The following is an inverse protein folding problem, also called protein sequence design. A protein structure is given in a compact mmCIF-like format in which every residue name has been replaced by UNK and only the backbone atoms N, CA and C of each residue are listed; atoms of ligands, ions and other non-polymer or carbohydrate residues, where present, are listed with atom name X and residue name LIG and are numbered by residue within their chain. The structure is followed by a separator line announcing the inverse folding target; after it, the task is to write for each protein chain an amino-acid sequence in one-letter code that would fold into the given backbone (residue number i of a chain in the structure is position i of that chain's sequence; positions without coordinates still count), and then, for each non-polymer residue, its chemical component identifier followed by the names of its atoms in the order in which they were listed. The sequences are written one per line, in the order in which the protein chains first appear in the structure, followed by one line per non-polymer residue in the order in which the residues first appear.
data_IF_850747879067
#
_entry.id   IF_850747879067
#
_cell.length_a   1.000
_cell.length_b   1.000
_cell.length_c   1.000
_cell.angle_alpha   90.00
_cell.angle_beta   90.00
_cell.angle_gamma   90.00
#
_symmetry.space_group_name_H-M   'P 1'
#
loop_
_entity.id
_entity.type
_entity.pdbx_description
1 polymer ?
#
# COMPACT_ATOMS: atom_id res chain seq x y z
N UNK A 1 -65.45 -15.30 -17.58
CA UNK A 1 -63.86 -15.45 -17.89
C UNK A 1 -63.51 -16.77 -18.39
N UNK A 2 -63.91 -16.79 -19.78
CA UNK A 2 -63.97 -18.83 -20.12
C UNK A 2 -62.55 -19.46 -19.83
N UNK A 3 -62.53 -20.67 -19.53
CA UNK A 3 -61.21 -20.95 -19.39
C UNK A 3 -59.92 -20.74 -20.13
N UNK A 4 -60.12 -20.40 -21.70
CA UNK A 4 -59.08 -20.13 -22.56
C UNK A 4 -59.02 -19.05 -22.30
N UNK A 5 -59.19 -18.03 -21.51
CA UNK A 5 -58.78 -16.42 -20.92
C UNK A 5 -57.61 -16.60 -19.98
N UNK A 6 -57.83 -17.30 -18.67
CA UNK A 6 -57.06 -17.91 -17.82
C UNK A 6 -55.82 -18.38 -18.22
N UNK A 7 -55.75 -19.32 -19.54
CA UNK A 7 -54.21 -20.13 -20.23
C UNK A 7 -53.35 -18.92 -20.68
N UNK A 8 -54.26 -18.62 -21.55
CA UNK A 8 -53.64 -17.34 -22.29
C UNK A 8 -53.10 -16.49 -21.30
N UNK A 9 -53.31 -15.80 -20.19
CA UNK A 9 -53.11 -15.19 -19.34
C UNK A 9 -51.98 -15.77 -18.77
N UNK A 10 -51.41 -16.87 -18.03
CA UNK A 10 -50.64 -17.95 -17.51
C UNK A 10 -49.56 -17.88 -18.47
N UNK A 11 -49.90 -18.43 -19.87
CA UNK A 11 -48.68 -18.23 -20.74
C UNK A 11 -47.96 -16.97 -21.21
N UNK A 12 -48.71 -15.95 -21.48
CA UNK A 12 -48.05 -14.39 -21.57
C UNK A 12 -47.21 -14.01 -20.23
N UNK A 13 -47.63 -14.29 -19.09
CA UNK A 13 -46.87 -14.27 -17.74
C UNK A 13 -45.51 -14.78 -17.72
N UNK A 14 -45.47 -16.55 -18.08
CA UNK A 14 -44.48 -17.31 -18.27
C UNK A 14 -43.68 -16.57 -19.47
N UNK A 15 -43.93 -15.84 -20.70
CA UNK A 15 -42.78 -15.87 -21.25
C UNK A 15 -42.00 -14.59 -21.08
N UNK A 16 -43.15 -13.62 -20.11
CA UNK A 16 -42.02 -12.22 -19.48
C UNK A 16 -41.05 -12.48 -18.51
N UNK A 17 -41.64 -13.15 -17.76
CA UNK A 17 -40.48 -13.88 -16.38
C UNK A 17 -39.73 -14.34 -16.85
N UNK A 18 -39.43 -15.37 -18.20
CA UNK A 18 -37.99 -16.13 -18.46
C UNK A 18 -36.77 -14.86 -18.52
N UNK A 19 -37.12 -13.90 -19.80
CA UNK A 19 -36.14 -12.67 -19.98
C UNK A 19 -35.83 -12.20 -18.65
N UNK A 20 -36.47 -11.64 -17.96
CA UNK A 20 -36.50 -11.24 -16.84
C UNK A 20 -35.69 -11.79 -15.65
N UNK A 21 -35.71 -12.98 -15.60
CA UNK A 21 -34.88 -13.57 -14.88
C UNK A 21 -33.58 -13.72 -15.35
N UNK A 22 -33.16 -14.21 -17.01
CA UNK A 22 -32.14 -13.68 -17.54
C UNK A 22 -31.79 -12.82 -17.19
N UNK A 23 -32.16 -11.31 -17.28
CA UNK A 23 -31.46 -10.10 -17.23
C UNK A 23 -31.06 -9.94 -15.94
N UNK A 24 -31.42 -10.51 -14.60
CA UNK A 24 -30.93 -10.38 -13.68
C UNK A 24 -30.17 -11.67 -13.80
N UNK A 25 -30.05 -12.39 -13.80
CA UNK A 25 -28.76 -13.32 -13.67
C UNK A 25 -27.72 -12.48 -14.01
N UNK A 26 -27.79 -12.01 -15.50
CA UNK A 26 -26.45 -11.43 -16.06
C UNK A 26 -26.42 -9.93 -14.88
N UNK A 27 -26.65 -9.27 -14.92
CA UNK A 27 -26.85 -7.64 -13.71
C UNK A 27 -25.82 -8.57 -12.73
N UNK A 28 -26.80 -9.71 -11.85
CA UNK A 28 -25.75 -10.53 -10.51
C UNK A 28 -24.48 -11.04 -11.11
N UNK A 29 -24.52 -11.96 -11.75
CA UNK A 29 -23.29 -12.49 -12.67
C UNK A 29 -22.09 -11.28 -12.96
N UNK A 30 -22.68 -10.07 -13.44
CA UNK A 30 -21.47 -9.50 -13.83
C UNK A 30 -21.43 -8.63 -12.44
N UNK A 31 -21.68 -8.71 -11.40
CA UNK A 31 -21.40 -7.62 -9.92
C UNK A 31 -20.71 -9.02 -9.30
N UNK A 32 -21.22 -9.83 -9.18
CA UNK A 32 -19.86 -11.21 -8.33
C UNK A 32 -18.82 -10.97 -9.97
N UNK A 33 -18.93 -11.01 -10.63
CA UNK A 33 -17.25 -11.03 -11.55
C UNK A 33 -16.51 -9.96 -11.42
N UNK A 34 -17.39 -8.74 -11.53
CA UNK A 34 -16.64 -7.66 -11.34
C UNK A 34 -16.30 -7.61 -9.47
N UNK A 35 -16.37 -8.01 -8.62
CA UNK A 35 -16.03 -8.04 -7.30
C UNK A 35 -14.80 -9.18 -7.44
N UNK A 36 -14.89 -10.23 -7.95
CA UNK A 36 -13.86 -11.57 -8.18
C UNK A 36 -12.42 -10.78 -9.21
N UNK A 37 -12.69 -10.31 -9.69
CA UNK A 37 -11.88 -9.64 -11.08
C UNK A 37 -11.22 -8.17 -11.22
N UNK A 38 -11.32 -7.55 -9.97
CA UNK A 38 -10.83 -6.13 -9.13
C UNK A 38 -9.58 -6.76 -9.32
N UNK A 39 -8.60 -6.13 -10.16
CA UNK A 39 -6.80 -6.38 -10.00
C UNK A 39 -6.51 -5.65 -8.41
N UNK A 40 -6.41 -6.74 -7.21
CA UNK A 40 -5.92 -6.17 -6.67
C UNK A 40 -4.62 -5.46 -7.02
N UNK A 41 -4.20 -4.60 -7.24
CA UNK A 41 -2.96 -4.03 -7.50
C UNK A 41 -1.75 -4.66 -6.27
N UNK A 42 -0.96 -5.16 -7.05
CA UNK A 42 0.19 -5.61 -6.09
C UNK A 42 0.98 -4.50 -6.25
N UNK A 43 1.14 -4.04 -4.54
CA UNK A 43 2.54 -3.17 -4.46
C UNK A 43 3.14 -4.07 -3.27
N UNK A 44 4.80 -2.75 -3.16
CA UNK A 44 5.44 -2.47 -2.25
C UNK A 44 5.17 -1.58 -1.28
N UNK A 45 5.10 -1.26 0.01
CA UNK A 45 5.47 -0.21 0.84
C UNK A 45 5.83 -0.32 1.45
N UNK A 46 6.98 0.98 1.67
CA UNK A 46 7.71 1.48 2.39
C UNK A 46 6.92 2.55 3.35
N UNK A 47 6.98 2.70 5.07
CA UNK A 47 6.59 3.53 5.85
C UNK A 47 7.60 4.05 6.58
N UNK A 48 7.61 5.32 7.00
CA UNK A 48 8.17 5.70 7.92
C UNK A 48 7.36 6.03 9.33
N UNK A 49 7.56 5.85 10.68
CA UNK A 49 6.70 6.41 11.58
C UNK A 49 7.60 7.02 13.05
N UNK A 50 6.85 7.46 13.95
CA UNK A 50 7.60 7.83 14.92
C UNK A 50 8.07 7.03 15.85
N UNK A 51 8.72 7.00 17.04
CA UNK A 51 9.20 6.24 18.06
C UNK A 51 8.35 5.58 18.57
N UNK A 52 6.84 5.96 18.71
CA UNK A 52 5.72 5.06 19.15
C UNK A 52 5.10 4.36 18.14
N UNK A 53 5.33 4.65 16.97
CA UNK A 53 4.96 3.87 16.58
C UNK A 53 3.34 4.29 15.26
N UNK A 54 3.63 6.21 15.50
CA UNK A 54 2.02 6.93 15.31
C UNK A 54 2.87 7.35 13.54
N UNK A 55 2.40 8.66 13.63
CA UNK A 55 2.28 9.19 12.18
C UNK A 55 2.28 10.81 12.35
N UNK A 56 2.59 11.23 13.34
CA UNK A 56 2.36 12.53 13.75
C UNK A 56 3.25 13.56 14.55
N UNK A 57 4.42 12.52 15.23
CA UNK A 57 5.38 13.19 16.40
C UNK A 57 6.66 13.20 15.62
N UNK A 58 7.13 13.14 14.27
CA UNK A 58 8.13 13.61 13.85
C UNK A 58 8.92 14.88 14.32
N UNK A 59 10.33 14.50 15.11
CA UNK A 59 11.03 15.49 15.56
C UNK A 59 11.29 15.95 14.10
N UNK A 60 11.19 17.85 14.08
CA UNK A 60 11.00 18.46 13.25
C UNK A 60 12.33 19.47 13.84
N UNK A 61 13.50 19.20 14.35
CA UNK A 61 14.46 19.80 14.95
C UNK A 61 15.42 18.69 15.60
N UNK A 62 17.00 18.51 14.79
CA UNK A 62 17.79 17.27 15.44
C UNK A 62 18.82 18.01 15.43
N UNK A 63 19.47 18.36 16.22
CA UNK A 63 20.89 18.93 16.50
C UNK A 63 22.03 17.74 16.97
N UNK A 64 23.02 18.18 16.52
CA UNK A 64 24.23 16.97 16.24
C UNK A 64 24.26 15.92 17.83
N UNK A 65 25.16 15.31 17.55
CA UNK A 65 24.54 14.06 18.87
C UNK A 65 22.96 13.69 19.56
N UNK A 66 22.15 14.53 18.89
CA UNK A 66 20.76 14.18 19.19
C UNK A 66 20.61 12.32 18.14
N UNK A 67 20.35 11.59 19.51
CA UNK A 67 19.97 9.81 18.49
C UNK A 67 18.50 10.25 18.57
N UNK A 68 18.19 10.37 17.21
CA UNK A 68 16.89 9.77 16.50
C UNK A 68 16.28 8.47 16.30
N UNK A 69 14.94 8.49 16.83
CA UNK A 69 14.42 6.91 16.87
C UNK A 69 13.16 7.01 16.11
N UNK A 70 12.93 6.00 15.35
CA UNK A 70 11.70 6.05 14.46
C UNK A 70 11.37 4.65 13.93
N UNK A 71 10.27 3.71 13.44
CA UNK A 71 10.03 2.46 13.07
C UNK A 71 9.60 2.81 11.62
N UNK A 72 10.31 1.38 10.56
CA UNK A 72 9.91 1.33 9.25
C UNK A 72 8.85 0.43 9.96
N UNK A 73 8.34 0.79 8.69
CA UNK A 73 7.18 -0.20 7.83
C UNK A 73 7.92 -0.91 6.39
N UNK A 74 7.84 -1.82 6.44
CA UNK A 74 8.02 -2.41 4.97
C UNK A 74 6.63 -3.53 4.74
N UNK A 75 6.26 -3.66 3.43
CA UNK A 75 4.52 -4.36 3.32
C UNK A 75 4.92 -4.55 1.74
N UNK A 76 4.57 -6.45 1.85
CA UNK A 76 4.72 -6.58 0.56
C UNK A 76 3.35 -7.40 0.38
N UNK A 77 2.87 -7.03 -1.04
CA UNK A 77 1.80 -7.44 -1.18
C UNK A 77 1.80 -7.72 -2.55
N UNK A 78 2.82 -8.15 -2.90
CA UNK A 78 3.87 -8.67 -4.46
C UNK A 78 3.48 -10.22 -4.28
N UNK A 79 2.76 -11.10 -5.26
CA UNK A 79 2.79 -12.21 -5.44
C UNK A 79 4.15 -13.25 -5.36
N UNK A 80 5.99 -12.64 -4.68
CA UNK A 80 6.77 -12.98 -4.58
C UNK A 80 7.38 -12.57 -3.59
N UNK A 81 8.44 -13.22 -2.87
CA UNK A 81 9.32 -13.33 -1.87
C UNK A 81 10.50 -12.31 -2.38
N UNK A 82 10.33 -11.16 -1.67
CA UNK A 82 11.06 -9.64 -2.24
C UNK A 82 12.30 -9.65 -0.99
N UNK A 83 13.07 -9.22 -1.44
CA UNK A 83 14.16 -8.35 -0.48
C UNK A 83 14.12 -6.98 -0.13
N UNK A 84 14.03 -6.62 0.64
CA UNK A 84 14.26 -5.20 0.82
C UNK A 84 15.20 -4.33 1.65
N UNK A 85 16.32 -3.17 1.27
CA UNK A 85 17.18 -2.68 1.91
C UNK A 85 16.55 -1.07 1.95
N UNK A 86 16.15 -0.64 3.61
CA UNK A 86 15.72 0.77 3.78
C UNK A 86 17.31 1.28 4.20
N UNK A 87 17.43 2.23 3.44
CA UNK A 87 18.83 3.01 3.55
C UNK A 87 18.52 4.36 4.26
N UNK A 88 18.81 4.73 5.55
CA UNK A 88 18.79 6.07 6.17
C UNK A 88 20.18 6.81 5.52
N UNK A 89 19.87 8.38 4.82
CA UNK A 89 21.55 9.17 4.52
C UNK A 89 20.94 10.30 5.20
N UNK A 90 22.58 10.62 5.39
CA UNK A 90 22.04 12.29 5.48
C UNK A 90 21.70 13.09 4.05
N UNK A 91 21.29 14.03 4.41
CA UNK A 91 20.97 15.08 3.49
C UNK A 91 21.47 16.41 3.50
N UNK A 92 22.16 16.75 2.32
CA UNK A 92 22.84 18.02 2.78
C UNK A 92 21.96 19.06 1.90
N UNK A 93 22.24 20.55 2.21
CA UNK A 93 21.27 21.70 2.02
C UNK A 93 20.73 21.69 0.27
N UNK A 94 22.02 21.13 -0.42
CA UNK A 94 21.75 20.89 -2.49
C UNK A 94 21.47 19.74 -2.59
N UNK A 95 21.15 19.14 -1.66
CA UNK A 95 20.53 17.51 -2.22
C UNK A 95 19.22 17.62 -2.46
N UNK A 96 18.76 17.76 -4.07
CA UNK A 96 17.23 18.48 -4.71
C UNK A 96 16.47 16.93 -4.42
N UNK A 97 16.02 17.01 -3.48
CA UNK A 97 15.14 15.52 -3.45
C UNK A 97 14.40 15.13 -4.46
N UNK A 98 15.21 14.44 -5.54
CA UNK A 98 15.10 13.58 -6.59
C UNK A 98 14.71 12.12 -5.88
N UNK A 99 12.84 11.94 -5.78
CA UNK A 99 12.48 11.31 -5.22
C UNK A 99 13.15 9.22 -5.98
N UNK A 100 13.65 9.78 -7.25
CA UNK A 100 14.56 8.57 -8.13
C UNK A 100 15.99 8.57 -8.03
N UNK A 101 16.48 9.76 -7.73
CA UNK A 101 18.06 9.71 -7.42
C UNK A 101 18.51 10.15 -6.01
N UNK A 102 18.68 9.11 -5.30
CA UNK A 102 19.04 9.55 -3.68
C UNK A 102 20.84 10.00 -3.97
N UNK A 103 21.34 10.78 -3.64
CA UNK A 103 22.34 11.21 -3.89
C UNK A 103 23.47 10.68 -3.49
N UNK A 104 23.98 9.39 -4.40
CA UNK A 104 25.15 8.62 -4.42
C UNK A 104 26.41 9.12 -3.48
N UNK A 105 26.67 10.48 -2.86
CA UNK A 105 27.37 10.68 -2.32
C UNK A 105 26.88 11.32 -0.72
N UNK A 106 25.95 10.95 -0.21
CA UNK A 106 25.17 11.16 0.87
C UNK A 106 25.41 10.29 1.69
N UNK A 107 26.00 10.77 2.92
CA UNK A 107 26.50 9.27 3.88
C UNK A 107 25.30 8.61 4.28
N UNK A 108 25.55 7.07 4.17
CA UNK A 108 24.60 6.43 5.51
C UNK A 108 24.64 6.70 6.78
N UNK A 109 23.34 6.67 7.25
CA UNK A 109 23.16 6.71 8.92
C UNK A 109 23.30 5.80 9.24
N UNK A 110 21.98 4.80 8.71
CA UNK A 110 21.62 3.44 9.22
C UNK A 110 21.11 2.58 8.22
N UNK A 111 21.02 1.39 7.69
CA UNK A 111 19.72 0.87 6.97
C UNK A 111 19.55 -0.69 7.94
N UNK A 112 18.10 -1.20 7.19
CA UNK A 112 17.57 -2.34 7.65
C UNK A 112 17.35 -3.02 6.37
N UNK A 113 17.67 -4.55 6.74
CA UNK A 113 17.96 -5.28 5.29
C UNK A 113 16.52 -6.58 5.93
N UNK A 114 16.22 -6.82 5.07
CA UNK A 114 14.81 -7.94 5.68
C UNK A 114 14.16 -8.63 4.11
N UNK A 115 13.93 -9.99 4.28
CA UNK A 115 13.60 -10.40 3.26
C UNK A 115 11.82 -10.60 3.25
N UNK A 116 10.61 -10.34 2.59
CA UNK A 116 9.27 -10.72 3.09
C UNK A 116 8.41 -11.68 2.21
N UNK A 117 8.46 -12.42 2.50
CA UNK A 117 7.29 -13.13 1.50
C UNK A 117 6.33 -12.48 1.22
N UNK A 118 5.07 -12.87 0.38
CA UNK A 118 4.15 -12.56 -0.35
C UNK A 118 3.12 -11.92 1.26
N UNK A 119 2.47 -11.51 1.23
CA UNK A 119 1.08 -10.66 2.04
C UNK A 119 1.74 -10.59 3.63
N UNK A 120 2.95 -10.31 3.82
CA UNK A 120 3.65 -9.89 5.18
C UNK A 120 3.63 -8.38 5.05
N UNK A 121 4.22 -8.17 6.42
CA UNK A 121 4.28 -6.86 6.64
C UNK A 121 5.16 -6.98 8.12
N UNK A 122 6.46 -5.75 7.92
CA UNK A 122 7.37 -5.83 9.11
C UNK A 122 7.20 -4.62 9.46
N UNK A 123 7.40 -4.18 11.12
CA UNK A 123 7.87 -3.27 11.79
C UNK A 123 9.22 -3.46 12.33
N UNK A 124 10.03 -2.20 11.99
CA UNK A 124 11.47 -2.76 12.54
C UNK A 124 11.80 -1.18 13.28
N UNK A 125 12.27 -1.38 14.83
CA UNK A 125 12.76 -0.06 15.02
C UNK A 125 14.12 0.59 14.68
N UNK A 126 14.40 1.82 14.15
CA UNK A 126 16.07 2.43 13.75
C UNK A 126 16.29 3.38 14.91
N UNK A 127 17.32 3.55 14.61
CA UNK A 127 17.98 4.58 15.41
C UNK A 127 19.59 5.33 14.54
N UNK A 128 19.81 6.29 14.72
CA UNK A 128 20.88 6.69 14.29
C UNK A 128 21.45 8.04 15.23
N UNK A 129 22.35 8.55 15.43
CA UNK A 129 23.12 9.09 15.60
C UNK A 129 23.91 10.59 14.78
N UNK A 130 23.86 11.69 14.38
CA UNK A 130 23.59 12.45 14.01
C UNK A 130 25.20 12.92 14.23
N UNK A 131 27.06 12.56 13.25
CA UNK A 131 27.71 13.09 14.06
C UNK A 131 27.88 14.23 13.51
N UNK A 132 28.78 14.87 14.61
CA UNK A 132 29.16 15.88 14.92
C UNK A 132 30.49 17.20 14.15
N UNK A 133 30.88 16.24 12.97
CA UNK A 133 31.96 16.20 12.38
C UNK A 133 31.10 16.81 10.68
N UNK A 134 29.72 16.66 10.68
CA UNK A 134 28.78 16.64 9.48
C UNK A 134 29.11 18.51 9.05
N UNK A 135 27.88 19.26 11.18
CA UNK A 135 28.18 20.46 11.53
C UNK A 135 29.27 21.20 11.08
N UNK A 136 30.34 20.93 10.85
CA UNK A 136 31.39 21.80 10.39
C UNK A 136 31.45 22.33 9.24
N UNK A 137 31.00 21.74 8.06
CA UNK A 137 31.22 22.71 6.85
C UNK A 137 29.94 23.66 6.39
N UNK A 138 29.35 24.43 7.50
CA UNK A 138 28.69 25.54 6.67
C UNK A 138 29.89 27.09 7.26
#
# INVERSE_FOLDING_TARGET
MSENEKDISKTNFKIYIIPVLIALGIVVGFNIYSIITYPVQRFSAIGVLDSSGGTSHYPKIITANDTVKFTVSVVNQEDMTYYYRVIVKYGHENTTNSLFHPSKNATELTHFDCILINELFIFHKMSFSIPEAINKTK
#
